data_IF_426792912929
#
_entry.id   IF_426792912929
#
_cell.length_a   1.000
_cell.length_b   1.000
_cell.length_c   1.000
_cell.angle_alpha   90.00
_cell.angle_beta   90.00
_cell.angle_gamma   90.00
#
_symmetry.space_group_name_H-M   'P 1'
#
loop_
_entity.id
_entity.type
_entity.pdbx_description
1 polymer ?
#
# COMPACT_ATOMS: atom_id res chain seq x y z
N UNK A 1 28.00 38.03 -4.97
CA UNK A 1 27.40 37.37 -5.86
C UNK A 1 27.13 35.11 -5.85
N UNK A 2 26.28 35.50 -5.20
CA UNK A 2 25.56 33.67 -5.23
C UNK A 2 26.14 32.96 -6.06
N UNK A 3 26.93 32.13 -6.16
CA UNK A 3 27.23 31.37 -6.88
C UNK A 3 26.46 30.00 -7.41
N UNK A 4 25.09 30.22 -8.19
CA UNK A 4 24.00 29.85 -8.34
C UNK A 4 23.96 28.02 -8.34
N UNK A 5 25.45 27.76 -9.00
CA UNK A 5 25.92 26.47 -9.10
C UNK A 5 25.80 25.60 -8.15
N UNK A 6 26.19 26.31 -6.81
CA UNK A 6 26.89 25.79 -5.76
C UNK A 6 25.71 25.53 -4.73
N UNK A 7 24.48 26.09 -5.18
CA UNK A 7 23.32 25.71 -4.09
C UNK A 7 21.82 25.12 -4.70
N UNK A 8 22.36 24.41 -5.51
CA UNK A 8 21.89 23.73 -6.64
C UNK A 8 22.40 21.82 -5.99
N UNK A 9 21.22 21.48 -5.00
CA UNK A 9 21.74 19.83 -4.86
C UNK A 9 21.11 19.03 -5.80
N UNK A 10 21.19 18.33 -6.50
CA UNK A 10 20.77 16.54 -7.20
C UNK A 10 20.26 15.69 -6.63
N UNK A 11 19.22 15.51 -6.44
CA UNK A 11 19.49 13.91 -6.41
C UNK A 11 18.64 13.07 -7.52
N UNK A 12 19.66 12.02 -7.95
CA UNK A 12 19.43 10.85 -8.94
C UNK A 12 19.93 9.66 -8.81
N UNK A 13 18.86 8.69 -9.53
CA UNK A 13 19.12 6.90 -9.86
C UNK A 13 21.19 6.86 -9.44
N UNK A 14 21.72 8.07 -10.00
CA UNK A 14 23.13 7.69 -9.82
C UNK A 14 24.03 8.08 -8.57
N UNK A 15 23.15 8.37 -7.58
CA UNK A 15 23.35 9.05 -6.13
C UNK A 15 22.56 8.74 -5.18
N UNK A 16 21.47 8.33 -5.69
CA UNK A 16 20.61 7.88 -4.43
C UNK A 16 20.53 6.19 -5.01
N UNK A 17 21.34 5.31 -3.87
CA UNK A 17 21.01 3.47 -4.02
C UNK A 17 19.77 3.46 -4.07
N UNK A 18 18.63 4.14 -3.19
CA UNK A 18 17.10 3.41 -3.33
C UNK A 18 16.41 3.59 -5.01
N UNK A 19 16.75 4.85 -5.22
CA UNK A 19 16.22 5.46 -6.88
C UNK A 19 16.85 4.46 -8.04
N UNK A 20 15.20 3.99 -8.27
CA UNK A 20 14.94 3.16 -9.35
C UNK A 20 14.60 3.94 -10.58
N UNK A 21 14.31 5.00 -10.78
CA UNK A 21 14.21 6.04 -11.68
C UNK A 21 14.26 7.48 -11.56
N UNK A 22 14.78 7.84 -12.82
CA UNK A 22 15.06 9.47 -12.60
C UNK A 22 13.54 10.29 -13.03
N UNK A 23 12.61 9.81 -13.50
CA UNK A 23 11.49 10.57 -14.05
C UNK A 23 10.26 10.65 -13.05
N UNK A 24 10.32 11.88 -12.58
CA UNK A 24 9.47 12.44 -11.41
C UNK A 24 7.88 12.78 -11.87
N UNK A 25 6.97 12.27 -11.48
CA UNK A 25 5.10 12.53 -12.20
C UNK A 25 4.94 13.61 -11.06
N UNK A 26 5.27 13.10 -9.46
CA UNK A 26 4.49 14.26 -8.05
C UNK A 26 5.43 14.26 -7.45
N UNK A 27 5.27 15.33 -6.16
CA UNK A 27 6.17 15.61 -4.90
C UNK A 27 4.98 16.00 -4.14
N UNK A 28 4.96 15.69 -2.84
CA UNK A 28 4.16 16.18 -1.94
C UNK A 28 5.02 16.35 -0.59
N UNK A 29 4.44 17.35 0.27
CA UNK A 29 4.86 17.43 1.62
C UNK A 29 3.66 16.74 2.65
N UNK A 30 3.80 15.64 3.32
CA UNK A 30 2.60 15.58 4.33
C UNK A 30 3.12 16.21 5.29
N UNK A 31 1.64 15.75 6.35
CA UNK A 31 1.59 16.37 7.36
C UNK A 31 2.79 16.39 8.22
N UNK A 32 3.61 15.68 8.36
CA UNK A 32 4.79 15.73 9.18
C UNK A 32 6.35 16.22 9.11
N UNK A 33 5.51 16.60 7.86
CA UNK A 33 6.81 17.92 6.71
C UNK A 33 7.45 16.55 5.98
N UNK A 34 7.74 14.97 6.26
CA UNK A 34 8.65 14.64 5.09
C UNK A 34 8.38 14.68 3.47
N UNK A 35 8.86 14.79 2.61
CA UNK A 35 8.91 14.60 1.17
C UNK A 35 8.60 13.41 0.66
N UNK A 36 7.64 13.64 -0.12
CA UNK A 36 7.37 12.25 -0.83
C UNK A 36 7.16 12.71 -2.30
N UNK A 37 7.75 11.77 -3.00
CA UNK A 37 8.34 11.77 -4.59
C UNK A 37 7.61 10.26 -5.47
N UNK A 38 6.74 10.59 -6.08
CA UNK A 38 6.23 9.86 -6.97
C UNK A 38 6.79 9.41 -8.22
N UNK A 39 7.72 8.41 -9.07
CA UNK A 39 8.19 7.93 -9.63
C UNK A 39 7.64 6.78 -11.25
N UNK A 40 8.04 7.02 -12.09
CA UNK A 40 8.19 5.94 -13.28
C UNK A 40 8.16 4.27 -12.62
N UNK A 41 9.23 4.36 -11.25
CA UNK A 41 9.85 3.13 -10.60
C UNK A 41 9.32 3.25 -8.95
N UNK A 42 8.72 3.13 -8.42
CA UNK A 42 8.31 4.01 -7.10
C UNK A 42 8.02 4.75 -6.43
N UNK A 43 7.62 5.03 -4.96
CA UNK A 43 7.47 6.32 -4.33
C UNK A 43 8.30 6.17 -3.42
N UNK A 44 9.25 7.06 -3.34
CA UNK A 44 9.74 7.26 -2.33
C UNK A 44 9.93 8.81 -1.01
N UNK A 45 10.08 8.61 -0.24
CA UNK A 45 9.85 9.19 1.15
C UNK A 45 11.01 9.74 1.71
N UNK A 46 11.54 11.00 1.92
CA UNK A 46 12.63 11.50 2.72
C UNK A 46 11.78 12.42 3.70
N UNK A 47 12.74 11.75 5.21
CA UNK A 47 12.56 12.44 6.11
C UNK A 47 12.86 14.34 6.47
N UNK A 48 11.92 15.08 6.77
CA UNK A 48 12.73 16.61 6.75
C UNK A 48 13.14 16.71 7.90
N UNK A 49 14.03 16.43 8.66
CA UNK A 49 15.03 17.09 9.71
C UNK A 49 15.65 17.90 8.66
N UNK A 50 16.10 19.11 9.35
CA UNK A 50 17.15 20.42 8.97
C UNK A 50 18.15 19.74 7.78
N UNK A 51 18.23 18.45 8.42
CA UNK A 51 19.36 18.01 7.13
C UNK A 51 19.32 18.74 5.55
N UNK A 52 18.26 19.14 5.09
CA UNK A 52 18.00 19.40 3.87
C UNK A 52 19.02 20.81 3.47
N UNK A 53 19.25 21.77 4.89
CA UNK A 53 19.63 22.60 4.57
C UNK A 53 21.37 22.79 5.46
N UNK A 54 21.42 21.40 5.98
CA UNK A 54 22.78 21.74 7.11
C UNK A 54 23.51 20.68 6.29
N UNK A 55 23.31 19.07 5.66
CA UNK A 55 24.15 18.17 5.11
C UNK A 55 23.62 17.60 4.03
N UNK A 56 23.52 18.02 2.77
CA UNK A 56 22.48 17.58 1.57
C UNK A 56 23.18 16.53 1.15
N UNK A 57 24.60 15.64 1.46
CA UNK A 57 24.76 14.83 1.26
C UNK A 57 24.67 13.47 1.68
N UNK A 58 23.94 13.82 2.91
CA UNK A 58 23.31 12.72 4.20
C UNK A 58 21.88 12.59 3.80
N UNK A 59 21.56 13.26 2.57
CA UNK A 59 20.10 12.49 2.57
C UNK A 59 19.83 11.55 1.96
N UNK A 60 18.86 10.59 2.44
CA UNK A 60 18.50 9.37 1.81
C UNK A 60 16.78 9.17 1.61
N UNK A 61 17.00 8.35 0.62
CA UNK A 61 15.10 8.15 -0.02
C UNK A 61 14.98 7.09 0.46
N UNK A 62 14.22 6.41 1.32
CA UNK A 62 12.89 5.39 1.27
C UNK A 62 12.24 5.12 0.25
N UNK A 63 12.32 3.80 -0.35
CA UNK A 63 11.61 3.44 -1.62
C UNK A 63 10.32 2.48 -0.68
N UNK A 64 9.77 2.69 -1.71
CA UNK A 64 8.27 1.76 -1.77
C UNK A 64 7.56 1.45 -2.94
N UNK A 65 7.49 0.01 -2.91
CA UNK A 65 7.42 -0.92 -4.58
C UNK A 65 6.10 -1.28 -4.49
N UNK A 66 5.78 -2.39 -5.42
CA UNK A 66 4.89 -3.15 -5.82
C UNK A 66 5.04 -4.52 -4.75
N UNK A 67 6.15 -4.73 -4.67
CA UNK A 67 6.71 -5.74 -3.76
C UNK A 67 6.10 -5.24 -1.75
N UNK A 68 6.16 -4.11 -1.61
CA UNK A 68 5.93 -3.50 -0.70
C UNK A 68 4.23 -3.00 -0.91
N UNK A 69 3.56 -3.77 -1.43
CA UNK A 69 1.98 -3.09 -1.15
C UNK A 69 1.33 -2.08 -2.36
N UNK A 70 2.63 -1.46 -2.94
CA UNK A 70 1.55 -0.47 -4.27
C UNK A 70 1.13 -1.61 -5.19
N UNK A 71 0.00 -0.71 -5.78
CA UNK A 71 -0.46 -2.11 -6.71
C UNK A 71 0.64 -1.90 -8.38
N UNK A 72 1.07 -0.39 -8.52
CA UNK A 72 2.08 -0.54 -9.37
C UNK A 72 3.43 0.24 -9.32
N UNK A 73 4.47 0.08 -9.69
CA UNK A 73 5.64 1.12 -9.49
C UNK A 73 5.20 2.73 -10.19
N UNK A 74 4.78 2.58 -11.24
CA UNK A 74 4.61 3.99 -11.73
C UNK A 74 3.39 4.39 -11.03
N UNK A 75 3.84 5.63 -9.88
CA UNK A 75 3.04 6.31 -9.42
C UNK A 75 2.72 7.85 -10.13
N UNK A 76 1.82 7.83 -10.32
CA UNK A 76 1.62 9.48 -11.12
C UNK A 76 1.11 10.45 -10.62
N UNK A 77 0.35 10.28 -9.09
CA UNK A 77 -0.03 11.47 -8.22
C UNK A 77 0.31 10.96 -6.75
N UNK A 78 0.21 11.89 -5.63
CA UNK A 78 0.61 11.63 -4.01
C UNK A 78 -0.22 13.03 -3.59
N UNK A 79 -1.15 12.44 -3.03
CA UNK A 79 -2.04 13.64 -2.11
C UNK A 79 -2.53 13.07 -0.79
N UNK A 80 -1.46 13.82 0.55
CA UNK A 80 -1.70 14.27 1.97
C UNK A 80 -3.11 13.96 1.99
N UNK A 81 -3.70 13.14 3.40
CA UNK A 81 -4.96 13.96 3.73
C UNK A 81 -4.88 14.39 5.55
N UNK A 82 -5.64 14.59 5.84
CA UNK A 82 -5.62 15.24 7.16
C UNK A 82 -5.43 14.34 8.16
N UNK A 83 -5.39 13.04 8.39
CA UNK A 83 -5.61 11.99 9.32
C UNK A 83 -4.09 11.66 8.85
N UNK A 84 -3.10 12.25 8.19
CA UNK A 84 -1.70 11.59 7.93
C UNK A 84 -1.43 10.46 7.17
N UNK A 85 -2.84 9.78 6.04
CA UNK A 85 -2.21 8.65 5.16
C UNK A 85 -2.12 9.68 3.61
N UNK A 86 -1.53 9.23 2.75
CA UNK A 86 -1.14 9.31 1.66
C UNK A 86 -2.29 8.42 0.22
N UNK A 87 -2.94 9.48 0.01
CA UNK A 87 -3.54 8.88 -1.47
C UNK A 87 -3.07 9.16 -2.50
N UNK A 88 -2.21 7.80 -3.57
CA UNK A 88 -1.46 8.17 -4.75
C UNK A 88 -2.12 7.08 -5.49
N UNK A 89 -2.27 7.59 -6.85
CA UNK A 89 -2.88 7.18 -7.85
C UNK A 89 -1.44 6.61 -8.83
N UNK A 90 -1.65 5.15 -9.46
CA UNK A 90 -0.92 4.48 -10.18
C UNK A 90 -1.15 4.12 -11.52
N UNK A 91 -0.39 3.33 -12.30
CA UNK A 91 -0.68 2.35 -13.28
C UNK A 91 -1.05 1.27 -13.19
N UNK A 92 -2.40 0.82 -12.03
CA UNK A 92 -3.04 -0.10 -11.86
C UNK A 92 -3.90 0.16 -10.65
N UNK A 93 -4.70 1.20 -10.55
CA UNK A 93 -5.38 1.82 -9.85
C UNK A 93 -4.94 2.52 -8.35
N UNK A 94 -5.51 3.00 -7.32
CA UNK A 94 -5.27 3.69 -6.59
C UNK A 94 -4.79 3.07 -4.94
N UNK A 95 -3.80 3.40 -4.31
CA UNK A 95 -3.61 3.23 -3.11
C UNK A 95 -3.70 3.84 -1.98
N UNK A 96 -3.88 3.47 -0.75
CA UNK A 96 -4.33 4.52 0.39
C UNK A 96 -2.95 4.14 1.20
N UNK A 97 -1.94 4.58 1.34
CA UNK A 97 -0.79 4.63 2.63
C UNK A 97 -1.59 5.43 3.85
N UNK A 98 -1.26 4.16 4.83
CA UNK A 98 -1.19 4.67 6.16
C UNK A 98 -0.05 4.73 6.87
N UNK A 99 0.73 5.76 6.98
CA UNK A 99 1.54 5.46 8.18
C UNK A 99 1.45 4.72 9.11
N UNK A 100 2.54 4.22 9.92
CA UNK A 100 2.19 3.15 11.14
C UNK A 100 3.64 3.60 11.93
N UNK A 101 3.57 3.18 13.08
CA UNK A 101 4.19 4.01 14.28
C UNK A 101 5.51 2.54 14.92
N UNK A 102 4.93 1.42 13.88
CA UNK A 102 5.67 0.11 13.63
C UNK A 102 6.76 0.06 12.21
N UNK A 103 7.15 -0.66 11.71
CA UNK A 103 7.93 -1.36 10.74
C UNK A 103 6.77 -2.17 9.50
N UNK A 104 5.47 -2.38 9.97
CA UNK A 104 4.21 -2.40 9.19
C UNK A 104 3.23 -0.93 8.50
N UNK A 105 4.09 -0.59 7.86
CA UNK A 105 2.85 0.22 7.03
C UNK A 105 2.26 -0.18 6.29
N UNK A 106 0.59 -0.07 6.36
CA UNK A 106 -0.53 -0.32 5.59
C UNK A 106 -0.75 0.33 4.19
N UNK A 107 -0.43 -0.42 3.11
CA UNK A 107 -1.04 -0.20 1.62
C UNK A 107 -2.34 -0.94 1.66
N UNK A 108 -3.20 -0.27 1.16
CA UNK A 108 -4.32 -0.43 0.79
C UNK A 108 -5.06 -0.36 -0.43
N UNK A 109 -5.06 -1.62 -1.46
CA UNK A 109 -5.25 -0.91 -3.03
C UNK A 109 -6.32 -0.50 -3.51
N UNK A 110 -6.88 -0.31 -4.42
CA UNK A 110 -8.20 0.11 -5.28
C UNK A 110 -7.85 -0.01 -6.01
N UNK A 111 -8.81 -0.97 -6.92
CA UNK A 111 -8.87 -1.30 -8.56
C UNK A 111 -10.04 -1.19 -9.24
N UNK A 112 -10.15 -1.62 -10.63
CA UNK A 112 -10.58 -2.15 -11.45
C UNK A 112 -11.95 -2.78 -10.73
N UNK A 113 -11.75 -3.72 -10.19
CA UNK A 113 -12.85 -4.86 -9.54
C UNK A 113 -13.27 -4.06 -7.88
N UNK A 114 -13.30 -2.56 -7.78
CA UNK A 114 -13.68 -2.05 -6.62
C UNK A 114 -14.21 -1.03 -7.14
N UNK A 115 -14.46 -1.06 -8.31
CA UNK A 115 -15.02 0.17 -9.38
C UNK A 115 -14.52 1.30 -9.62
N UNK A 116 -13.21 1.11 -10.02
CA UNK A 116 -12.51 2.19 -10.52
C UNK A 116 -12.64 2.23 -11.60
N UNK A 117 -13.02 3.39 -12.73
CA UNK A 117 -13.02 3.67 -14.23
C UNK A 117 -11.97 3.55 -15.21
N UNK A 118 -10.77 2.80 -14.60
CA UNK A 118 -9.76 2.88 -15.32
C UNK A 118 -8.12 2.52 -14.32
N UNK A 119 -7.66 1.85 -14.74
CA UNK A 119 -6.40 0.99 -13.44
C UNK A 119 -5.53 2.43 -13.88
N UNK A 120 -5.51 3.39 -15.72
CA UNK A 120 -4.21 3.92 -15.76
C UNK A 120 -4.55 5.43 -15.21
N UNK A 121 -4.05 6.15 -14.15
CA UNK A 121 -3.97 7.32 -13.84
C UNK A 121 -3.12 8.04 -14.26
N UNK A 122 -3.65 9.54 -14.57
CA UNK A 122 -2.81 10.41 -15.29
C UNK A 122 -1.84 11.23 -13.98
N UNK A 123 -0.63 12.23 -14.67
CA UNK A 123 0.00 12.93 -13.88
C UNK A 123 -0.23 13.49 -13.45
N UNK A 124 -0.13 13.86 -11.86
CA UNK A 124 -0.89 14.66 -10.91
C UNK A 124 -2.20 15.15 -10.94
N UNK A 125 -2.55 14.17 -11.93
CA UNK A 125 -4.39 14.31 -11.74
C UNK A 125 -5.07 14.59 -10.90
N UNK A 126 -4.70 14.74 -9.20
CA UNK A 126 -5.19 14.26 -8.15
C UNK A 126 -5.55 15.32 -7.52
N UNK A 127 -7.01 15.37 -6.27
CA UNK A 127 -7.12 16.28 -5.74
C UNK A 127 -8.32 16.11 -4.78
N UNK A 128 -8.10 16.78 -3.45
CA UNK A 128 -8.83 16.56 -2.36
C UNK A 128 -9.38 18.12 -2.09
N UNK A 129 -11.27 17.84 -2.22
CA UNK A 129 -12.35 18.67 -1.80
C UNK A 129 -12.18 19.04 -0.43
N UNK A 130 -11.67 19.63 0.60
CA UNK A 130 -11.56 19.32 1.90
C UNK A 130 -12.87 19.98 2.71
N UNK A 131 -14.21 20.47 1.84
CA UNK A 131 -15.13 21.15 2.54
C UNK A 131 -16.26 19.59 2.49
N UNK A 132 -15.99 18.85 1.18
CA UNK A 132 -17.01 17.70 1.27
C UNK A 132 -15.80 16.80 1.76
N UNK A 133 -14.67 16.50 2.26
CA UNK A 133 -14.03 15.47 1.94
C UNK A 133 -14.04 14.35 1.05
N UNK A 134 -13.63 15.21 -0.60
CA UNK A 134 -14.34 14.35 -1.39
C UNK A 134 -12.89 13.82 -2.38
N UNK A 135 -12.21 13.04 -2.50
CA UNK A 135 -10.99 12.82 -2.94
C UNK A 135 -11.32 12.40 -5.11
N UNK A 136 -10.76 13.28 -5.89
CA UNK A 136 -11.04 12.90 -7.07
C UNK A 136 -9.09 12.52 -7.81
N UNK A 137 -9.51 11.82 -8.83
CA UNK A 137 -8.61 10.96 -9.50
C UNK A 137 -8.99 11.15 -10.89
N UNK A 138 -8.24 11.60 -12.03
CA UNK A 138 -8.28 11.72 -13.28
C UNK A 138 -7.38 10.65 -13.97
N UNK A 139 -7.91 9.91 -14.54
CA UNK A 139 -8.04 8.70 -15.70
C UNK A 139 -7.92 9.42 -17.29
N UNK A 140 -7.23 8.39 -17.97
CA UNK A 140 -7.60 8.40 -19.76
C UNK A 140 -9.47 8.38 -19.64
N UNK A 141 -9.77 7.69 -18.93
CA UNK A 141 -11.49 7.54 -19.23
C UNK A 141 -12.30 8.38 -18.70
N UNK A 142 -11.88 9.46 -17.67
CA UNK A 142 -12.92 10.12 -16.98
C UNK A 142 -11.59 10.44 -15.72
N UNK A 143 -13.21 10.63 -14.54
CA UNK A 143 -12.54 10.95 -13.05
C UNK A 143 -13.47 9.99 -12.11
N UNK A 144 -12.86 9.56 -11.09
CA UNK A 144 -13.24 8.98 -10.12
C UNK A 144 -13.44 9.63 -8.77
N UNK A 145 -14.31 9.89 -8.15
CA UNK A 145 -14.51 10.52 -6.86
C UNK A 145 -14.81 9.71 -5.82
N UNK A 146 -14.59 9.59 -4.52
CA UNK A 146 -15.07 8.94 -3.20
C UNK A 146 -14.70 9.57 -2.10
N UNK A 147 -15.42 9.87 -1.33
CA UNK A 147 -15.77 9.95 0.09
C UNK A 147 -15.98 9.62 1.28
N UNK A 148 -14.62 8.83 1.92
CA UNK A 148 -14.26 7.78 3.12
C UNK A 148 -15.58 7.56 3.87
N UNK A 149 -15.81 9.22 3.89
CA UNK A 149 -16.90 9.47 5.07
C UNK A 149 -18.37 8.46 5.01
N UNK A 150 -18.32 7.55 3.63
CA UNK A 150 -19.75 6.87 3.54
C UNK A 150 -19.26 5.34 3.38
N UNK A 151 -18.18 4.99 3.65
CA UNK A 151 -18.53 3.36 3.29
C UNK A 151 -19.03 3.23 4.32
N UNK A 152 -19.81 2.66 4.96
CA UNK A 152 -20.72 1.89 5.75
C UNK A 152 -20.38 0.76 5.09
N UNK A 153 -19.16 0.17 5.60
CA UNK A 153 -18.95 -1.32 5.95
C UNK A 153 -19.33 -1.84 6.78
N UNK A 154 -20.55 -2.84 6.58
CA UNK A 154 -20.96 -4.11 7.21
C UNK A 154 -19.69 -4.80 7.05
N UNK A 155 -18.77 -4.83 8.53
CA UNK A 155 -17.75 -5.95 8.68
C UNK A 155 -18.68 -6.72 9.30
N UNK A 156 -18.94 -7.76 8.43
CA UNK A 156 -19.65 -9.15 9.14
C UNK A 156 -17.91 -10.15 8.66
N UNK A 157 -17.50 -9.97 10.04
CA UNK A 157 -16.63 -10.98 10.06
C UNK A 157 -16.94 -11.94 9.42
N UNK A 158 -16.12 -12.30 8.76
CA UNK A 158 -15.93 -13.65 7.42
C UNK A 158 -15.09 -14.66 8.78
N UNK A 159 -15.50 -15.39 9.54
CA UNK A 159 -15.58 -16.63 10.16
C UNK A 159 -14.23 -17.88 9.16
N UNK A 160 -13.01 -17.34 9.57
CA UNK A 160 -11.82 -18.63 8.71
C UNK A 160 -12.50 -19.81 9.52
N UNK A 161 -12.74 -21.19 8.39
CA UNK A 161 -12.91 -21.97 8.88
C UNK A 161 -12.04 -22.89 8.57
N UNK A 162 -11.18 -23.52 9.40
CA UNK A 162 -9.97 -24.95 8.83
C UNK A 162 -11.13 -25.83 8.60
N UNK A 163 -10.84 -26.60 7.37
CA UNK A 163 -12.20 -28.01 6.86
C UNK A 163 -11.36 -28.47 6.92
N UNK A 164 -10.40 -28.78 6.46
CA UNK A 164 -9.68 -30.03 6.22
C UNK A 164 -8.01 -29.55 6.75
N UNK A 165 -7.65 -30.83 7.24
CA UNK A 165 -5.75 -30.91 7.41
C UNK A 165 -5.25 -32.07 6.67
N UNK A 166 -4.40 -31.78 6.48
CA UNK A 166 -3.62 -33.03 5.33
C UNK A 166 -2.26 -33.88 6.42
N UNK A 167 -2.30 -35.00 6.78
CA UNK A 167 -1.46 -35.29 7.19
C UNK A 167 -1.39 -37.43 6.28
N UNK A 168 0.10 -37.18 6.50
CA UNK A 168 0.99 -38.26 5.61
C UNK A 168 0.30 -38.75 3.97
N UNK A 169 -0.31 -37.43 3.02
CA UNK A 169 -0.80 -37.40 2.24
C UNK A 169 -1.90 -37.44 2.27
N UNK A 170 -2.76 -37.98 3.58
CA UNK A 170 -4.55 -38.32 3.52
C UNK A 170 -5.26 -36.88 4.05
N UNK A 171 -6.19 -36.74 3.41
CA UNK A 171 -6.96 -35.14 4.32
C UNK A 171 -7.63 -36.11 5.22
N UNK A 172 -7.86 -35.59 6.45
CA UNK A 172 -8.62 -35.39 7.90
C UNK A 172 -9.54 -34.00 7.28
N UNK A 173 -10.87 -34.31 7.88
CA UNK A 173 -11.79 -33.34 7.34
C UNK A 173 -12.44 -33.39 9.16
N UNK A 174 -12.58 -31.80 9.07
CA UNK A 174 -12.32 -31.63 10.49
C UNK A 174 -13.68 -31.11 10.98
N UNK A 175 -14.72 -31.09 9.71
CA UNK A 175 -16.48 -31.14 10.36
C UNK A 175 -17.01 -32.84 9.60
N UNK A 176 -17.89 -33.02 10.39
CA UNK A 176 -18.78 -33.71 10.40
C UNK A 176 -20.32 -32.94 10.71
N UNK A 177 -21.43 -34.26 9.83
CA UNK A 177 -22.67 -33.37 10.11
C UNK A 177 -23.25 -33.35 11.80
N UNK A 178 -22.04 -34.48 12.35
CA UNK A 178 -22.74 -34.07 13.88
C UNK A 178 -21.41 -32.88 14.95
N UNK A 179 -20.95 -32.33 14.39
CA UNK A 179 -19.91 -31.46 15.19
C UNK A 179 -19.50 -30.12 14.68
N UNK A 180 -20.74 -29.36 14.72
CA UNK A 180 -20.86 -27.99 14.39
C UNK A 180 -20.55 -27.20 15.43
N UNK A 181 -19.36 -26.48 16.35
CA UNK A 181 -19.08 -25.56 17.27
C UNK A 181 -17.70 -26.07 17.89
N UNK A 182 -16.82 -25.61 18.15
CA UNK A 182 -15.48 -25.09 19.39
C UNK A 182 -15.03 -26.37 20.22
N UNK A 183 -14.99 -27.70 19.13
CA UNK A 183 -14.23 -28.56 19.60
C UNK A 183 -12.78 -28.12 19.35
N UNK A 184 -12.16 -28.65 20.41
CA UNK A 184 -10.80 -28.52 20.09
C UNK A 184 -10.63 -29.67 19.73
N UNK A 185 -9.70 -30.06 18.48
CA UNK A 185 -9.77 -31.73 17.54
C UNK A 185 -8.49 -31.75 18.40
N UNK A 186 -8.27 -32.74 19.12
CA UNK A 186 -6.87 -33.41 19.36
C UNK A 186 -5.88 -34.39 18.56
N UNK A 187 -5.36 -34.20 17.58
CA UNK A 187 -5.16 -35.02 17.01
C UNK A 187 -3.63 -35.57 17.71
N UNK A 188 -3.41 -36.92 17.90
CA UNK A 188 -2.28 -37.60 18.07
C UNK A 188 -1.29 -37.56 16.76
N UNK A 189 -0.46 -37.03 16.67
CA UNK A 189 0.50 -37.46 15.29
C UNK A 189 2.02 -37.81 16.27
N UNK A 190 2.24 -38.91 15.82
CA UNK A 190 3.89 -39.65 15.89
C UNK A 190 4.64 -38.59 15.07
N UNK A 191 5.15 -37.67 15.70
CA UNK A 191 6.16 -36.66 14.24
C UNK A 191 7.67 -36.59 14.25
N UNK A 192 8.11 -38.05 14.48
CA UNK A 192 9.71 -37.67 14.13
C UNK A 192 10.11 -37.68 12.93
N UNK A 193 9.36 -37.53 11.64
CA UNK A 193 9.67 -37.19 10.60
C UNK A 193 8.50 -36.77 9.58
N UNK A 194 7.97 -35.94 9.98
CA UNK A 194 6.73 -35.32 9.22
C UNK A 194 5.89 -33.96 9.20
N UNK A 195 5.93 -33.55 8.04
CA UNK A 195 5.40 -31.96 7.53
C UNK A 195 4.10 -31.79 7.50
N UNK A 196 3.46 -31.03 8.12
CA UNK A 196 2.00 -30.74 8.52
C UNK A 196 1.46 -29.41 7.73
N UNK A 197 0.50 -29.70 6.70
CA UNK A 197 -0.25 -28.80 5.32
C UNK A 197 -1.65 -28.88 6.06
N UNK A 198 -1.63 -27.25 6.22
CA UNK A 198 -3.65 -26.87 6.23
C UNK A 198 -4.02 -25.98 5.00
N UNK A 199 -4.89 -26.76 4.72
CA UNK A 199 -5.53 -26.04 3.59
C UNK A 199 -6.79 -25.34 3.99
N UNK A 200 -6.98 -23.89 3.69
CA UNK A 200 -7.96 -22.91 4.12
C UNK A 200 -8.72 -23.13 3.27
N UNK A 201 -9.90 -22.70 3.31
CA UNK A 201 -11.02 -22.50 2.36
C UNK A 201 -11.84 -20.85 3.18
N UNK A 202 -12.02 -20.14 2.23
CA UNK A 202 -12.56 -18.72 2.75
C UNK A 202 -14.01 -18.68 1.30
N UNK A 203 -14.88 -18.98 2.09
CA UNK A 203 -16.26 -19.10 1.52
C UNK A 203 -17.32 -17.66 2.59
N UNK A 204 -18.03 -17.33 1.21
CA UNK A 204 -19.60 -16.72 2.30
C UNK A 204 -20.42 -18.14 2.50
N UNK A 205 -20.53 -17.98 3.20
CA UNK A 205 -21.73 -18.77 4.34
C UNK A 205 -23.05 -17.64 3.75
#
# INVERSE_FOLDING_TARGET
MIDKKKSIIRFTKDNQPTFRSNTIHSICQDSKGNLWVGTSDGVYSCTNNKLFIAKPENISFHGFFKEGGLTHNYVSGILPDENGALWMSTWKGIVKYEPSNTWLCQFTPYTFSDGLIDEKYNRNSIHWDRKTNTYYFGSVNGVNYFSPLKQTTSKIPHRVLISTMVLDDKPIHLFNQENMADSIIQVNANLEKKEIYFTFYCGRL
#
